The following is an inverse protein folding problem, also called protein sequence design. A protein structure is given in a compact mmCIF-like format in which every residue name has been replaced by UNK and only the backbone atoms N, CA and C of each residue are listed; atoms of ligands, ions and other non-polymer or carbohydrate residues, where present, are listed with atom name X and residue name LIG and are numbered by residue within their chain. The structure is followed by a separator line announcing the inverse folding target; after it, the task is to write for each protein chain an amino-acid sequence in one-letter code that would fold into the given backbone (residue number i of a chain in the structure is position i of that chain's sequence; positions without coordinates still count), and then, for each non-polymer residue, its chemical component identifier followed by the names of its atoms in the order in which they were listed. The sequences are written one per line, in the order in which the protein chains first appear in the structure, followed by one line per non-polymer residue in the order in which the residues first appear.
data_IF_409051418029
#
_entry.id   IF_409051418029
#
_cell.length_a   1.000
_cell.length_b   1.000
_cell.length_c   1.000
_cell.angle_alpha   90.00
_cell.angle_beta   90.00
_cell.angle_gamma   90.00
#
_symmetry.space_group_name_H-M   'P 1'
#
loop_
_entity.id
_entity.type
_entity.pdbx_description
1 polymer ?
#
# COMPACT_ATOMS: atom_id res chain seq x y z
N UNK A 1 24.49 -9.35 48.80
CA UNK A 1 24.58 -8.45 47.23
C UNK A 1 23.70 -7.76 46.66
N UNK A 2 23.11 -6.72 46.39
CA UNK A 2 21.88 -6.32 45.11
C UNK A 2 22.46 -6.13 43.98
N UNK A 3 22.10 -6.56 43.31
CA UNK A 3 22.06 -6.63 41.65
C UNK A 3 21.99 -5.07 41.12
N UNK A 4 21.94 -4.07 40.49
CA UNK A 4 20.47 -2.95 40.62
C UNK A 4 20.47 -3.61 39.07
N UNK A 5 18.70 -3.55 38.97
CA UNK A 5 18.04 -3.37 38.26
C UNK A 5 18.87 -2.53 37.38
N UNK A 6 19.23 -2.84 35.86
CA UNK A 6 19.80 -1.91 34.81
C UNK A 6 18.63 -1.30 34.42
N UNK A 7 18.58 0.28 33.96
CA UNK A 7 17.70 1.10 33.61
C UNK A 7 17.72 0.45 32.19
N UNK A 8 16.64 0.17 31.72
CA UNK A 8 16.63 0.11 30.39
C UNK A 8 16.43 1.54 29.72
N UNK A 9 17.59 1.64 28.72
CA UNK A 9 17.68 3.13 27.93
C UNK A 9 16.09 3.42 27.39
N UNK A 10 15.47 4.58 27.77
CA UNK A 10 14.37 4.56 27.39
C UNK A 10 14.13 5.38 25.77
N UNK A 11 15.38 5.11 24.93
CA UNK A 11 15.36 5.14 24.11
C UNK A 11 15.83 4.16 22.15
N UNK A 12 16.16 2.80 23.32
CA UNK A 12 16.09 1.39 22.45
C UNK A 12 15.37 1.57 21.46
N UNK A 13 15.04 1.18 20.41
CA UNK A 13 14.32 1.53 19.29
C UNK A 13 13.53 -0.47 19.36
N UNK A 14 12.65 -0.03 19.38
CA UNK A 14 11.84 -1.35 19.38
C UNK A 14 12.41 -2.59 18.56
N UNK A 15 12.58 -3.60 19.04
CA UNK A 15 13.06 -4.74 18.55
C UNK A 15 12.40 -5.49 17.62
N UNK A 16 10.69 -5.56 18.12
CA UNK A 16 10.29 -5.81 17.32
C UNK A 16 8.96 -4.94 16.46
N UNK A 17 8.57 -5.29 15.29
CA UNK A 17 7.68 -4.56 14.87
C UNK A 17 6.32 -5.18 14.43
N UNK A 18 5.41 -4.81 14.00
CA UNK A 18 3.89 -4.74 13.37
C UNK A 18 3.48 -4.16 12.54
N UNK A 19 3.45 -4.97 11.13
CA UNK A 19 2.66 -4.31 10.26
C UNK A 19 1.07 -4.95 10.66
N UNK A 20 0.22 -4.00 10.37
CA UNK A 20 -1.25 -4.50 10.17
C UNK A 20 -1.75 -4.06 8.92
N UNK A 21 -1.92 -4.83 7.80
CA UNK A 21 -2.49 -4.99 6.84
C UNK A 21 -4.32 -5.10 6.69
N UNK A 22 -5.02 -4.45 7.01
CA UNK A 22 -6.58 -4.50 6.99
C UNK A 22 -7.12 -4.52 5.47
N UNK A 23 -7.25 -5.40 4.77
CA UNK A 23 -7.46 -5.72 3.67
C UNK A 23 -8.98 -6.24 3.27
N UNK A 24 -9.64 -5.47 2.54
CA UNK A 24 -11.23 -5.97 1.96
C UNK A 24 -11.48 -7.47 2.37
N UNK A 25 -10.63 -8.28 1.62
CA UNK A 25 -10.97 -9.70 1.80
C UNK A 25 -10.02 -10.46 3.09
N UNK A 26 -9.09 -10.30 3.40
CA UNK A 26 -8.22 -10.78 4.45
C UNK A 26 -7.59 -9.40 5.46
N UNK A 27 -7.42 -9.48 6.73
CA UNK A 27 -6.30 -8.93 7.59
C UNK A 27 -5.02 -9.80 7.50
N UNK A 28 -3.87 -9.10 7.45
CA UNK A 28 -2.84 -10.03 7.48
C UNK A 28 -2.01 -8.85 8.61
N UNK A 29 -1.51 -9.90 9.67
CA UNK A 29 -0.20 -9.02 10.56
C UNK A 29 1.31 -9.80 10.93
N UNK A 30 1.85 -9.23 10.26
CA UNK A 30 3.19 -9.65 9.88
C UNK A 30 3.85 -8.98 11.05
N UNK A 31 4.79 -9.91 11.78
CA UNK A 31 5.67 -9.53 13.01
C UNK A 31 7.36 -9.75 12.31
N UNK A 32 8.03 -8.42 12.68
CA UNK A 32 9.01 -8.62 12.40
C UNK A 32 10.17 -7.95 13.11
N UNK A 33 11.05 -8.24 13.43
CA UNK A 33 12.27 -8.51 14.17
C UNK A 33 13.30 -7.27 13.48
N UNK A 34 13.59 -5.90 14.02
CA UNK A 34 14.66 -5.61 13.37
C UNK A 34 16.06 -5.53 13.89
N UNK A 35 17.16 -5.32 12.49
CA UNK A 35 18.29 -6.21 12.85
C UNK A 35 19.14 -5.14 12.45
N UNK A 36 20.36 -4.66 12.99
CA UNK A 36 21.27 -4.06 12.51
C UNK A 36 21.26 -3.47 11.22
N UNK A 37 21.54 -2.25 10.99
CA UNK A 37 21.34 -1.59 9.36
C UNK A 37 19.99 -2.10 8.76
N UNK A 38 19.16 -1.57 9.62
CA UNK A 38 17.44 -1.50 9.73
C UNK A 38 17.19 -2.67 8.57
N UNK A 39 17.81 -3.62 8.53
CA UNK A 39 17.26 -4.91 8.59
C UNK A 39 16.36 -5.66 9.01
N UNK A 40 14.86 -6.29 8.07
CA UNK A 40 13.92 -7.15 8.82
C UNK A 40 14.01 -8.30 9.04
N UNK A 41 13.55 -9.19 9.59
CA UNK A 41 13.48 -10.73 9.74
C UNK A 41 11.79 -11.06 10.16
N UNK A 42 11.51 -11.57 9.39
CA UNK A 42 9.65 -11.60 9.41
C UNK A 42 10.07 -12.86 10.46
N UNK A 43 9.24 -12.85 11.79
CA UNK A 43 9.17 -14.25 12.50
C UNK A 43 7.73 -14.44 12.96
N UNK A 44 6.43 -13.81 12.42
CA UNK A 44 5.24 -14.34 13.06
C UNK A 44 4.18 -14.00 11.27
N UNK A 45 3.16 -14.29 11.56
CA UNK A 45 2.54 -14.05 9.75
C UNK A 45 1.00 -14.87 10.71
N UNK A 46 0.20 -13.84 10.66
CA UNK A 46 -1.52 -13.97 10.66
C UNK A 46 -2.04 -13.79 9.39
N UNK A 47 -3.33 -14.49 9.45
CA UNK A 47 -3.96 -14.30 8.17
C UNK A 47 -5.33 -14.73 8.69
N UNK A 48 -6.62 -13.26 8.61
CA UNK A 48 -7.69 -13.70 8.97
C UNK A 48 -8.61 -13.57 7.33
N UNK A 49 -9.93 -14.24 7.34
CA UNK A 49 -11.10 -13.83 6.25
C UNK A 49 -11.69 -12.68 7.41
N UNK A 50 -12.11 -11.70 6.09
CA UNK A 50 -12.97 -10.68 6.35
C UNK A 50 -14.46 -11.14 5.51
N UNK A 51 -15.35 -10.85 6.45
CA UNK A 51 -16.67 -11.04 6.14
C UNK A 51 -17.01 -10.25 5.48
N UNK A 52 -17.83 -10.43 4.51
CA UNK A 52 -18.74 -9.18 3.55
C UNK A 52 -18.96 -8.18 4.70
N UNK A 53 -19.16 -7.07 4.12
CA UNK A 53 -19.85 -5.92 5.03
C UNK A 53 -18.95 -4.86 6.04
N UNK A 54 -17.92 -5.77 6.60
CA UNK A 54 -17.04 -5.31 7.39
C UNK A 54 -16.33 -4.15 6.85
N UNK A 55 -15.60 -4.07 5.14
CA UNK A 55 -15.35 -3.46 4.75
C UNK A 55 -15.98 -2.74 3.41
N UNK A 56 -15.92 -1.50 2.99
CA UNK A 56 -16.77 -0.85 1.56
C UNK A 56 -15.50 -0.12 1.42
N UNK A 57 -15.25 0.00 -0.33
CA UNK A 57 -14.43 0.72 -0.97
C UNK A 57 -13.24 0.76 -0.09
N UNK A 58 -12.37 0.28 0.23
CA UNK A 58 -11.36 0.19 1.54
C UNK A 58 -11.41 0.63 2.50
N UNK A 59 -12.18 1.16 3.20
CA UNK A 59 -12.45 1.96 4.17
C UNK A 59 -13.45 0.70 5.37
N UNK A 60 -13.18 0.75 6.64
CA UNK A 60 -13.16 0.00 7.75
C UNK A 60 -15.44 0.64 7.96
N UNK A 61 -16.05 -0.29 7.52
CA UNK A 61 -17.40 -0.38 8.13
C UNK A 61 -18.34 -0.49 9.01
N UNK A 62 -17.41 -1.95 9.38
CA UNK A 62 -17.94 -2.22 11.05
C UNK A 62 -16.36 -2.62 11.63
N UNK A 63 -16.57 -1.64 12.63
CA UNK A 63 -15.16 -1.00 13.39
C UNK A 63 -15.37 -2.50 14.37
N UNK A 64 -15.97 -3.39 15.08
CA UNK A 64 -16.34 -4.25 16.43
C UNK A 64 -15.68 -5.62 15.10
N UNK A 65 -16.19 -5.99 13.76
CA UNK A 65 -16.26 -6.99 12.94
C UNK A 65 -14.55 -7.12 12.94
N UNK A 66 -14.14 -5.75 12.40
CA UNK A 66 -12.44 -5.48 11.98
C UNK A 66 -11.93 -5.74 13.15
N UNK A 67 -12.57 -5.43 14.44
CA UNK A 67 -11.67 -5.51 15.21
C UNK A 67 -11.25 -7.29 15.86
N UNK A 68 -12.25 -7.65 15.58
CA UNK A 68 -12.46 -9.45 15.97
C UNK A 68 -11.56 -10.14 15.01
N UNK A 69 -11.57 -9.25 13.94
CA UNK A 69 -10.92 -10.39 12.29
C UNK A 69 -9.23 -9.65 13.03
N UNK A 70 -8.96 -8.58 12.91
CA UNK A 70 -7.70 -8.22 13.60
C UNK A 70 -7.11 -8.74 14.72
N UNK A 71 -7.71 -9.36 15.79
CA UNK A 71 -7.49 -9.95 17.07
C UNK A 71 -7.16 -11.42 16.42
N UNK A 72 -7.65 -12.13 15.79
CA UNK A 72 -7.51 -13.21 15.43
C UNK A 72 -6.03 -13.73 14.37
N UNK A 73 -6.16 -12.55 13.70
CA UNK A 73 -5.03 -12.54 12.68
C UNK A 73 -3.43 -12.43 13.34
N UNK A 74 -3.69 -11.16 14.18
CA UNK A 74 -2.58 -10.76 15.61
C UNK A 74 -2.33 -11.80 16.56
N UNK A 75 -3.17 -12.70 16.95
CA UNK A 75 -3.03 -13.58 17.80
C UNK A 75 -2.31 -14.92 16.82
N UNK A 76 -2.55 -15.36 15.62
CA UNK A 76 -1.91 -16.53 15.04
C UNK A 76 -0.16 -15.61 14.82
N UNK A 77 -0.43 -14.35 14.36
CA UNK A 77 1.31 -13.92 14.16
C UNK A 77 2.09 -14.11 15.39
N UNK A 78 1.77 -13.36 16.71
CA UNK A 78 2.56 -13.65 17.84
C UNK A 78 2.59 -14.97 18.36
N UNK A 79 1.71 -15.96 18.18
CA UNK A 79 1.71 -17.56 18.39
C UNK A 79 3.20 -17.86 17.51
N UNK A 80 3.25 -17.68 16.00
CA UNK A 80 3.98 -18.09 15.51
C UNK A 80 5.74 -17.32 15.73
N UNK A 81 5.85 -16.08 16.13
CA UNK A 81 6.88 -15.23 16.73
C UNK A 81 7.25 -15.71 18.14
N UNK A 82 5.69 -16.40 18.70
CA UNK A 82 6.74 -16.49 20.22
C UNK A 82 6.81 -15.16 21.01
N UNK A 83 6.47 -13.98 20.54
CA UNK A 83 6.50 -12.17 21.00
C UNK A 83 5.09 -11.95 20.88
N UNK A 84 4.73 -10.97 21.74
CA UNK A 84 4.03 -9.95 21.47
C UNK A 84 4.38 -8.70 20.68
N UNK A 85 3.62 -8.15 19.80
CA UNK A 85 4.07 -6.83 19.27
C UNK A 85 3.43 -6.04 19.31
N UNK A 86 3.33 -4.62 19.99
CA UNK A 86 2.77 -3.27 19.86
C UNK A 86 2.91 -2.22 19.06
N UNK A 87 4.25 -1.74 18.57
CA UNK A 87 4.76 -1.06 17.54
C UNK A 87 4.26 -1.04 16.42
N UNK A 88 3.19 -0.55 15.74
CA UNK A 88 2.08 -1.20 14.67
C UNK A 88 2.35 0.44 14.01
N UNK A 89 2.46 -0.01 12.23
CA UNK A 89 1.93 0.54 11.46
C UNK A 89 0.47 -0.31 10.64
N UNK A 90 -0.40 0.90 9.92
CA UNK A 90 -1.29 0.59 9.60
C UNK A 90 -1.61 0.83 8.38
N UNK A 91 -2.29 -0.12 7.16
CA UNK A 91 -1.90 0.30 5.56
C UNK A 91 -3.90 1.09 5.75
N UNK A 92 -3.91 1.93 5.13
CA UNK A 92 -5.31 2.43 4.25
C UNK A 92 -5.08 2.50 2.91
N UNK A 93 -6.33 2.19 2.52
CA UNK A 93 -6.62 2.15 0.96
C UNK A 93 -7.93 2.73 0.59
N UNK A 94 -8.41 3.27 -0.04
CA UNK A 94 -9.72 3.70 -0.88
C UNK A 94 -9.75 4.95 -1.30
N UNK A 95 -10.97 5.07 -2.61
CA UNK A 95 -11.31 5.76 -3.48
C UNK A 95 -11.03 7.24 -3.13
N UNK A 96 -11.52 7.77 -1.92
CA UNK A 96 -11.48 8.91 -1.25
C UNK A 96 -9.77 9.63 -0.52
N UNK A 97 -8.98 8.78 -0.73
CA UNK A 97 -7.54 8.84 -0.23
C UNK A 97 -6.75 9.70 -1.45
N UNK A 98 -6.59 10.71 -1.33
CA UNK A 98 -5.92 11.88 -2.33
C UNK A 98 -4.65 11.96 -2.46
N UNK A 99 -3.76 11.31 -3.32
CA UNK A 99 -2.11 11.31 -2.72
C UNK A 99 -1.61 11.72 -4.55
N UNK A 100 -0.92 12.90 -4.17
CA UNK A 100 -0.92 13.92 -5.75
C UNK A 100 0.64 14.09 -5.57
N UNK A 101 1.84 14.21 -6.54
CA UNK A 101 2.69 15.38 -6.13
C UNK A 101 2.75 16.45 -7.32
N UNK A 102 2.69 17.56 -6.35
CA UNK A 102 2.85 19.08 -7.04
C UNK A 102 4.10 19.87 -7.47
N UNK A 103 4.38 20.31 -7.77
CA UNK A 103 5.76 21.54 -8.25
C UNK A 103 5.60 22.78 -7.88
N UNK A 104 5.85 22.56 -6.78
CA UNK A 104 6.07 24.67 -6.15
C UNK A 104 6.90 25.02 -6.43
N UNK A 105 7.45 26.22 -7.27
CA UNK A 105 8.58 27.04 -7.11
C UNK A 105 8.22 28.50 -6.50
N UNK A 106 9.45 28.55 -5.39
CA UNK A 106 9.38 29.38 -4.61
C UNK A 106 10.68 30.53 -4.81
N UNK A 107 10.50 31.64 -5.26
CA UNK A 107 11.06 32.78 -5.63
C UNK A 107 11.79 33.02 -4.14
N UNK A 108 12.93 33.63 -3.47
CA UNK A 108 13.60 33.87 -2.85
C UNK A 108 13.66 35.55 -2.66
N UNK A 109 13.21 35.99 -1.45
CA UNK A 109 13.50 37.30 -0.98
C UNK A 109 15.00 38.05 -1.67
N UNK A 110 15.91 37.29 -0.92
CA UNK A 110 17.41 37.31 -1.14
C UNK A 110 17.87 36.25 -1.46
N UNK A 111 18.53 35.74 -2.47
CA UNK A 111 18.94 35.01 -3.11
C UNK A 111 20.62 34.61 -2.41
N UNK A 112 21.29 35.63 -2.36
CA UNK A 112 23.08 35.67 -1.26
C UNK A 112 22.47 35.28 -0.07
N UNK A 113 21.35 35.22 0.63
CA UNK A 113 21.07 34.55 1.80
C UNK A 113 21.43 33.22 2.04
N UNK A 114 22.24 31.98 2.66
CA UNK A 114 21.77 30.70 3.16
C UNK A 114 20.36 30.66 3.03
N UNK A 115 19.49 29.14 2.42
CA UNK A 115 18.49 29.00 2.94
C UNK A 115 18.48 28.27 4.12
N UNK A 116 18.22 28.91 4.90
CA UNK A 116 17.89 27.73 6.37
C UNK A 116 16.70 27.23 6.72
N UNK A 117 16.99 26.06 7.56
CA UNK A 117 15.94 25.29 8.31
C UNK A 117 14.44 25.93 8.44
N UNK A 118 14.15 27.17 8.89
CA UNK A 118 13.30 27.71 8.92
C UNK A 118 12.21 28.21 7.55
N UNK A 119 13.20 28.96 6.43
CA UNK A 119 12.73 28.97 6.03
C UNK A 119 12.09 28.00 4.55
N UNK A 120 13.20 27.00 4.57
CA UNK A 120 12.32 25.57 4.35
C UNK A 120 10.69 24.76 5.33
N UNK A 121 11.06 25.03 6.38
CA UNK A 121 9.57 24.42 7.10
C UNK A 121 8.52 25.38 6.75
N UNK A 122 8.66 26.53 6.28
CA UNK A 122 7.48 27.64 5.79
C UNK A 122 7.26 27.26 4.48
N UNK A 123 8.06 26.67 3.84
CA UNK A 123 7.83 26.29 2.03
C UNK A 123 7.17 25.10 2.48
N UNK A 124 7.61 23.84 2.87
CA UNK A 124 6.95 22.47 3.10
C UNK A 124 5.63 22.87 3.78
N UNK A 125 5.62 23.77 4.93
CA UNK A 125 3.67 24.11 5.70
C UNK A 125 2.85 24.81 4.42
N UNK A 126 3.19 25.83 3.71
CA UNK A 126 2.76 26.31 2.60
C UNK A 126 2.37 25.52 1.87
N UNK A 127 2.74 24.18 1.31
CA UNK A 127 2.75 22.94 0.35
C UNK A 127 1.75 22.68 0.91
N UNK A 128 1.73 21.98 2.27
CA UNK A 128 0.67 20.90 2.87
C UNK A 128 -0.37 21.63 3.16
N UNK A 129 -0.72 23.08 3.42
CA UNK A 129 -2.11 23.64 3.63
C UNK A 129 -2.79 23.72 2.11
N UNK A 130 -1.86 24.05 1.25
CA UNK A 130 -2.62 24.54 -0.19
C UNK A 130 -3.39 22.77 -0.51
N UNK A 131 -2.58 22.05 -0.21
CA UNK A 131 -2.63 20.80 -0.83
C UNK A 131 -3.80 19.89 0.06
N UNK A 132 -3.94 20.53 1.26
CA UNK A 132 -4.96 19.95 2.39
C UNK A 132 -6.16 20.37 1.94
N UNK A 133 -6.31 21.98 1.51
CA UNK A 133 -7.53 22.47 0.59
C UNK A 133 -7.99 21.85 -0.12
N UNK A 134 -6.83 21.35 -1.11
CA UNK A 134 -7.49 20.67 -2.50
C UNK A 134 -8.03 19.56 -2.52
N UNK A 135 -7.35 18.68 -1.25
CA UNK A 135 -7.74 17.02 -1.13
C UNK A 135 -9.34 17.17 -0.48
N UNK A 136 -9.20 18.31 0.20
CA UNK A 136 -10.77 18.88 0.97
C UNK A 136 -12.11 19.20 0.08
N UNK A 137 -11.47 20.08 -1.24
CA UNK A 137 -12.59 20.40 -2.29
C UNK A 137 -12.75 19.14 -2.93
N UNK A 138 -11.85 17.75 -3.43
CA UNK A 138 -12.21 17.03 -3.96
C UNK A 138 -13.08 15.84 -3.10
N UNK A 139 -12.96 15.63 -2.21
CA UNK A 139 -13.61 14.49 -1.57
C UNK A 139 -14.74 15.35 -1.18
N UNK A 140 -14.97 16.56 -0.80
CA UNK A 140 -16.49 17.09 -0.64
C UNK A 140 -17.42 16.96 -1.73
N UNK A 141 -16.66 17.61 -3.04
CA UNK A 141 -17.34 16.92 -4.23
C UNK A 141 -17.82 15.57 -4.14
N UNK A 142 -16.86 14.65 -4.08
CA UNK A 142 -16.94 13.11 -4.30
C UNK A 142 -18.19 12.72 -3.18
N UNK A 143 -18.13 13.27 -2.07
CA UNK A 143 -18.92 12.83 -1.11
C UNK A 143 -20.58 13.61 -0.77
N UNK A 144 -20.55 14.84 -1.89
CA UNK A 144 -21.23 15.49 -1.35
C UNK A 144 -21.66 16.14 0.10
N UNK A 145 -20.54 16.20 1.13
CA UNK A 145 -20.06 16.80 2.01
C UNK A 145 -19.17 18.16 2.37
N UNK A 146 -19.87 19.14 2.50
CA UNK A 146 -18.61 20.67 2.19
C UNK A 146 -17.89 20.19 3.66
N UNK A 147 -18.54 20.06 4.49
CA UNK A 147 -17.93 19.97 5.75
C UNK A 147 -16.94 18.85 6.47
N UNK A 148 -16.31 18.06 4.95
CA UNK A 148 -15.53 16.96 5.06
C UNK A 148 -14.09 17.46 6.13
N UNK A 149 -13.68 16.66 6.95
CA UNK A 149 -12.69 16.84 7.47
C UNK A 149 -11.35 15.73 6.90
N UNK A 150 -10.26 15.90 6.20
CA UNK A 150 -9.10 15.13 5.86
C UNK A 150 -8.20 15.63 6.42
N UNK A 151 -6.90 14.39 6.77
CA UNK A 151 -5.61 14.24 7.53
C UNK A 151 -4.71 14.13 6.68
N UNK A 152 -3.52 14.72 6.37
CA UNK A 152 -2.54 14.15 5.69
C UNK A 152 -1.69 13.27 6.85
N UNK A 153 -1.64 11.78 5.44
CA UNK A 153 -1.21 10.69 6.11
C UNK A 153 0.27 10.15 5.49
N UNK A 154 1.03 10.92 4.20
CA UNK A 154 1.97 10.78 4.09
C UNK A 154 2.38 11.89 3.40
N UNK A 155 3.94 12.14 3.58
CA UNK A 155 4.55 13.38 2.39
C UNK A 155 6.15 13.34 2.23
N UNK A 156 6.38 13.40 1.12
CA UNK A 156 7.65 13.11 0.65
C UNK A 156 8.11 14.69 -0.06
N UNK A 157 9.48 14.62 -0.20
CA UNK A 157 10.18 15.62 -1.30
C UNK A 157 10.94 14.88 -2.25
N UNK A 158 9.99 14.58 -3.16
CA UNK A 158 10.03 13.79 -4.58
C UNK A 158 11.69 14.52 -5.20
N UNK A 159 11.57 15.44 -5.59
CA UNK A 159 12.97 16.55 -5.44
C UNK A 159 12.93 17.97 -5.29
N UNK A 160 13.70 18.31 -5.37
CA UNK A 160 14.26 19.57 -5.10
C UNK A 160 15.25 20.43 -5.85
N UNK A 161 15.53 21.51 -6.26
CA UNK A 161 16.82 22.05 -7.06
C UNK A 161 16.56 23.59 -6.45
N UNK A 162 17.84 24.08 -6.87
CA UNK A 162 18.42 25.45 -6.32
C UNK A 162 18.47 26.11 -7.78
N UNK A 163 17.99 26.87 -8.58
CA UNK A 163 18.30 27.70 -9.49
C UNK A 163 18.75 26.40 -10.43
N UNK A 164 17.86 25.36 -10.73
CA UNK A 164 17.46 24.44 -11.80
C UNK A 164 18.66 23.71 -11.29
N UNK A 165 19.86 23.79 -10.12
CA UNK A 165 20.43 22.85 -10.02
C UNK A 165 19.86 21.60 -8.76
N UNK A 166 19.71 20.08 -9.25
CA UNK A 166 19.35 18.86 -8.15
C UNK A 166 20.55 19.27 -7.13
N UNK A 167 19.53 19.03 -5.88
CA UNK A 167 20.20 18.80 -4.54
C UNK A 167 19.48 18.17 -3.70
N UNK A 168 20.49 17.43 -2.87
CA UNK A 168 19.73 16.83 -2.36
C UNK A 168 19.45 17.44 -0.50
N UNK A 169 20.21 18.37 -0.24
CA UNK A 169 19.88 18.93 1.16
C UNK A 169 20.26 20.36 0.58
N UNK A 170 18.63 21.09 0.39
CA UNK A 170 19.20 22.91 0.40
C UNK A 170 19.35 23.69 1.17
N UNK A 171 20.11 22.96 2.63
CA UNK A 171 20.25 23.87 3.74
C UNK A 171 21.75 24.20 3.59
N UNK A 172 22.01 25.92 4.02
CA UNK A 172 23.28 26.43 3.34
C UNK A 172 23.73 27.09 2.37
N UNK A 173 22.66 26.31 1.28
CA UNK A 173 22.61 27.15 -0.27
C UNK A 173 22.32 28.22 -0.49
N UNK A 174 22.65 28.78 -1.41
CA UNK A 174 22.33 30.06 -2.03
C UNK A 174 21.59 30.82 -2.92
N UNK A 175 20.46 30.73 -3.47
CA UNK A 175 20.00 30.56 -4.98
C UNK A 175 19.08 31.50 -4.71
N UNK A 176 18.25 31.98 -5.83
CA UNK A 176 17.34 32.48 -5.75
C UNK A 176 16.05 32.21 -5.57
N UNK A 177 15.86 30.94 -6.82
CA UNK A 177 14.69 29.80 -7.06
C UNK A 177 14.78 28.44 -6.52
N UNK A 178 14.29 27.59 -5.70
CA UNK A 178 13.30 26.79 -5.08
C UNK A 178 12.57 26.06 -6.27
N UNK A 179 12.99 24.79 -6.45
CA UNK A 179 11.55 24.18 -7.26
C UNK A 179 11.59 22.52 -6.11
N UNK A 180 10.03 22.51 -5.88
CA UNK A 180 10.13 21.71 -5.41
C UNK A 180 9.01 20.28 -6.12
N UNK A 181 9.24 19.63 -6.23
CA UNK A 181 8.60 18.24 -5.82
C UNK A 181 8.35 17.67 -4.78
N UNK A 182 6.56 17.61 -4.71
CA UNK A 182 6.18 17.59 -3.43
C UNK A 182 5.05 16.56 -2.96
N UNK A 183 4.95 15.18 -3.00
CA UNK A 183 4.00 14.05 -2.69
C UNK A 183 3.09 14.47 -1.29
N UNK A 184 2.25 14.78 -1.54
CA UNK A 184 1.31 14.48 -0.19
C UNK A 184 -0.11 13.34 -0.26
N UNK A 185 0.09 12.59 0.91
CA UNK A 185 -1.09 12.00 0.43
C UNK A 185 -2.35 12.09 1.36
N UNK A 186 -3.90 12.72 1.25
CA UNK A 186 -4.52 12.87 2.24
C UNK A 186 -5.72 11.71 2.59
N UNK A 187 -6.30 11.18 3.82
CA UNK A 187 -7.18 10.66 3.97
C UNK A 187 -8.70 11.20 4.71
N UNK A 188 -9.81 11.07 4.40
CA UNK A 188 -10.73 11.62 5.60
C UNK A 188 -10.25 10.86 6.62
N UNK A 189 -10.98 12.36 7.92
CA UNK A 189 -10.76 11.27 9.25
C UNK A 189 -11.43 10.56 9.63
N UNK A 190 -12.70 10.49 9.57
CA UNK A 190 -13.39 9.20 9.59
C UNK A 190 -12.74 8.25 9.29
N UNK A 191 -11.84 7.84 8.15
CA UNK A 191 -11.45 6.56 8.36
C UNK A 191 -10.43 6.49 8.86
N UNK A 192 -9.09 7.72 9.41
CA UNK A 192 -8.35 7.25 10.42
C UNK A 192 -8.64 7.41 11.31
N UNK A 193 -9.55 7.85 11.75
CA UNK A 193 -10.11 7.60 13.38
C UNK A 193 -11.14 6.12 14.00
N UNK A 194 -11.27 5.60 12.45
CA UNK A 194 -11.50 3.72 12.39
C UNK A 194 -10.26 2.95 12.55
N UNK A 195 -9.26 3.54 12.15
CA UNK A 195 -8.05 3.04 12.17
C UNK A 195 -7.45 2.51 13.84
N UNK A 196 -7.89 4.08 13.93
CA UNK A 196 -7.07 4.82 15.55
C UNK A 196 -7.97 3.83 16.36
N UNK A 197 -9.26 3.67 16.34
CA UNK A 197 -9.93 3.11 17.39
C UNK A 197 -9.48 1.59 17.28
N UNK A 198 -9.31 1.05 16.30
CA UNK A 198 -9.22 -0.48 15.66
C UNK A 198 -7.94 -0.82 16.64
N UNK A 199 -6.57 0.15 16.69
CA UNK A 199 -5.58 0.21 17.09
C UNK A 199 -5.80 -0.07 18.52
N UNK A 200 -6.12 1.17 19.53
CA UNK A 200 -6.71 1.51 20.91
C UNK A 200 -7.47 0.50 21.68
N UNK A 201 -8.53 -0.60 20.94
CA UNK A 201 -8.59 -1.83 21.00
C UNK A 201 -8.13 -2.74 21.37
N UNK A 202 -6.73 -3.03 20.29
CA UNK A 202 -6.35 -3.94 20.67
C UNK A 202 -4.70 -3.56 21.64
N UNK A 203 -4.56 -2.54 21.87
CA UNK A 203 -3.21 -2.37 22.80
C UNK A 203 -2.48 -1.96 21.90
N UNK A 204 -2.68 -1.45 20.73
CA UNK A 204 -1.35 -1.26 19.53
C UNK A 204 -0.70 -0.05 19.68
N UNK A 205 0.20 0.36 19.75
CA UNK A 205 0.92 1.34 19.53
C UNK A 205 1.16 2.08 18.15
N UNK A 206 -0.03 2.77 17.45
CA UNK A 206 0.19 3.22 16.58
C UNK A 206 1.33 4.05 15.85
N UNK A 207 2.24 3.81 15.29
CA UNK A 207 3.45 4.84 14.72
C UNK A 207 3.05 5.53 13.62
N UNK A 208 2.48 4.61 12.57
CA UNK A 208 2.17 5.60 11.21
C UNK A 208 0.91 4.38 10.36
N UNK A 209 0.46 5.76 9.83
CA UNK A 209 -0.60 5.10 9.09
C UNK A 209 -0.23 5.44 7.37
N UNK A 210 0.11 4.47 6.55
CA UNK A 210 0.63 4.63 5.55
C UNK A 210 -0.49 3.79 4.10
N UNK A 211 -1.02 4.69 3.16
CA UNK A 211 -1.48 4.71 2.19
C UNK A 211 -0.84 3.52 1.63
N UNK A 212 -1.67 2.50 0.92
CA UNK A 212 -0.95 1.44 0.55
C UNK A 212 -0.58 1.24 -0.78
N UNK A 213 -0.14 1.70 -1.67
CA UNK A 213 0.87 1.84 -2.94
C UNK A 213 2.17 2.82 -2.31
N UNK A 214 1.67 3.46 -1.28
CA UNK A 214 3.16 4.57 -1.14
C UNK A 214 3.96 3.40 0.08
N UNK A 215 3.04 2.12 0.97
CA UNK A 215 3.72 1.38 1.58
C UNK A 215 4.68 0.38 0.32
N UNK A 216 3.95 -0.16 -0.41
CA UNK A 216 4.62 -1.24 -1.44
C UNK A 216 5.55 -0.44 -2.08
N UNK A 217 5.41 0.87 -2.53
CA UNK A 217 7.24 1.59 -3.13
C UNK A 217 7.89 1.60 -1.82
N UNK A 218 7.83 1.39 -0.98
CA UNK A 218 9.07 1.53 0.45
C UNK A 218 9.28 0.33 0.36
N UNK A 219 8.05 -0.73 0.14
CA UNK A 219 9.26 -2.27 -0.05
C UNK A 219 9.94 -2.33 -0.97
N UNK A 220 10.07 -1.85 -2.15
CA UNK A 220 10.50 -2.28 -3.41
C UNK A 220 11.47 -1.45 -3.22
N UNK A 221 11.14 -0.21 -2.67
CA UNK A 221 13.14 0.62 -2.24
C UNK A 221 14.17 0.35 -1.30
N UNK A 222 13.52 -0.44 -0.81
CA UNK A 222 14.02 -0.80 0.89
C UNK A 222 14.82 0.17 1.41
N UNK A 223 16.12 -0.09 2.34
CA UNK A 223 17.11 0.99 2.62
C UNK A 223 17.83 2.12 1.56
N UNK A 224 18.07 1.57 0.52
CA UNK A 224 18.36 2.27 -0.93
C UNK A 224 17.77 4.05 -1.14
N UNK A 225 17.87 4.55 -0.27
CA UNK A 225 17.44 6.02 -0.83
C UNK A 225 17.69 6.86 -2.32
N UNK A 226 18.94 6.44 -2.39
CA UNK A 226 19.44 6.65 -3.56
C UNK A 226 19.18 5.66 -4.97
N UNK A 227 17.63 4.90 -4.76
CA UNK A 227 17.15 4.52 -5.96
C UNK A 227 16.50 5.03 -7.05
N UNK A 228 17.55 4.64 -7.79
CA UNK A 228 16.85 5.23 -9.33
C UNK A 228 15.29 4.45 -10.29
N UNK A 229 14.81 3.60 -9.29
CA UNK A 229 13.79 2.92 -9.10
C UNK A 229 12.67 3.82 -10.08
N UNK A 230 11.73 3.33 -11.33
CA UNK A 230 11.16 4.14 -12.05
C UNK A 230 10.22 2.51 -12.58
N UNK A 231 9.12 2.89 -11.58
CA UNK A 231 8.33 1.81 -12.27
C UNK A 231 6.89 2.27 -12.13
N UNK A 232 5.65 1.54 -12.18
CA UNK A 232 4.17 1.49 -11.86
C UNK A 232 4.21 0.56 -10.78
N UNK A 233 3.37 0.37 -10.07
CA UNK A 233 3.40 -0.22 -8.84
C UNK A 233 1.86 -0.40 -8.82
N UNK A 234 0.74 -1.81 -8.29
CA UNK A 234 -0.09 -2.00 -8.82
C UNK A 234 -0.30 -2.85 -7.65
N UNK A 235 -0.97 -2.27 -6.50
CA UNK A 235 -1.23 -3.05 -5.28
C UNK A 235 -2.95 -3.75 -5.85
N UNK A 236 -3.33 -4.99 -6.36
CA UNK A 236 -4.75 -5.62 -6.70
C UNK A 236 -5.64 -6.51 -5.31
N UNK A 237 -6.41 -5.25 -4.64
CA UNK A 237 -6.85 -5.90 -3.61
C UNK A 237 -7.97 -7.00 -3.58
N UNK A 238 -9.15 -7.20 -3.06
CA UNK A 238 -10.38 -7.93 -2.93
C UNK A 238 -11.28 -6.63 -3.19
N UNK A 239 -11.10 -5.41 -2.76
CA UNK A 239 -12.03 -4.33 -3.12
C UNK A 239 -11.55 -3.74 -3.95
N UNK A 240 -10.31 -3.08 -3.97
CA UNK A 240 -9.25 -1.90 -4.70
C UNK A 240 -8.62 -2.42 -5.29
N UNK A 241 -8.60 -1.41 -6.89
CA UNK A 241 -6.71 -1.79 -7.21
C UNK A 241 -6.32 -0.22 -7.09
N UNK A 242 -4.80 -0.02 -6.37
CA UNK A 242 -4.19 0.86 -5.57
C UNK A 242 -3.04 0.94 -6.76
N UNK A 243 -2.58 2.07 -7.43
CA UNK A 243 -1.61 2.78 -8.51
C UNK A 243 -0.46 3.52 -7.79
N UNK A 244 0.17 2.99 -7.84
CA UNK A 244 1.49 3.95 -7.62
C UNK A 244 2.44 4.32 -8.94
N UNK A 245 2.83 5.72 -9.20
CA UNK A 245 3.66 6.05 -10.01
C UNK A 245 4.72 6.60 -9.60
N UNK A 246 6.36 5.73 -9.90
CA UNK A 246 7.46 5.81 -8.68
C UNK A 246 8.21 6.25 -10.33
N UNK A 247 8.99 7.64 -10.18
CA UNK A 247 9.84 7.59 -11.26
C UNK A 247 11.59 8.62 -10.56
N UNK A 248 12.54 7.86 -10.74
CA UNK A 248 13.73 7.64 -9.95
C UNK A 248 13.91 7.68 -8.82
N UNK A 249 13.02 6.79 -8.03
CA UNK A 249 12.68 6.77 -6.73
C UNK A 249 12.13 7.44 -5.65
N UNK A 250 11.16 8.81 -6.62
CA UNK A 250 10.15 9.54 -6.06
C UNK A 250 9.01 9.09 -6.37
N UNK A 251 7.84 9.04 -5.70
CA UNK A 251 6.59 8.80 -5.69
C UNK A 251 5.73 10.19 -6.61
N UNK A 252 5.54 10.14 -7.95
CA UNK A 252 4.94 10.95 -8.43
C UNK A 252 3.23 11.24 -8.37
N UNK A 253 2.55 10.12 -7.90
CA UNK A 253 1.39 10.57 -7.43
C UNK A 253 0.68 8.80 -6.55
N UNK A 254 -0.44 8.78 -6.42
CA UNK A 254 -1.23 7.83 -6.25
C UNK A 254 -2.81 7.91 -7.16
N UNK A 255 -3.09 6.68 -7.66
CA UNK A 255 -4.56 6.26 -7.82
C UNK A 255 -5.01 5.02 -7.72
N UNK A 256 -6.48 5.18 -7.01
CA UNK A 256 -7.38 3.93 -6.55
C UNK A 256 -8.55 3.94 -7.15
N UNK A 257 -9.19 3.02 -7.42
CA UNK A 257 -10.62 2.69 -7.98
C UNK A 257 -11.14 1.49 -7.77
N UNK A 258 -12.15 1.15 -7.45
CA UNK A 258 -13.10 0.44 -7.01
C UNK A 258 -13.20 -0.86 -7.69
N UNK A 259 -12.06 -1.29 -8.37
CA UNK A 259 -12.28 -2.85 -8.69
C UNK A 259 -11.19 -3.58 -8.25
N UNK A 260 -11.53 -4.62 -7.61
CA UNK A 260 -10.56 -5.58 -6.95
C UNK A 260 -11.28 -7.25 -6.93
N UNK A 261 -10.55 -8.27 -7.01
CA UNK A 261 -10.91 -9.48 -6.73
C UNK A 261 -11.95 -9.67 -6.25
N UNK A 262 -13.00 -9.22 -5.66
CA UNK A 262 -14.81 -9.36 -5.24
C UNK A 262 -15.19 -9.21 -6.45
N UNK A 263 -14.66 -7.99 -7.47
CA UNK A 263 -16.06 -7.67 -8.96
C UNK A 263 -16.13 -8.89 -9.39
N UNK A 264 -14.72 -9.41 -9.77
CA UNK A 264 -14.63 -10.88 -10.58
C UNK A 264 -15.56 -11.79 -9.89
N UNK A 265 -15.39 -12.22 -8.31
CA UNK A 265 -16.35 -13.09 -7.91
C UNK A 265 -17.83 -13.18 -8.02
N UNK A 266 -18.53 -11.95 -7.95
CA UNK A 266 -19.69 -11.09 -8.30
C UNK A 266 -20.16 -11.38 -9.61
N UNK A 267 -19.11 -11.26 -10.85
CA UNK A 267 -19.49 -11.39 -12.22
C UNK A 267 -19.68 -13.13 -12.10
N UNK A 268 -18.67 -13.92 -11.76
CA UNK A 268 -18.73 -15.09 -11.90
C UNK A 268 -20.36 -15.73 -11.19
N UNK A 269 -20.54 -15.28 -9.45
CA UNK A 269 -21.55 -15.79 -8.67
C UNK A 269 -23.06 -15.10 -10.04
N UNK A 270 -23.16 -13.86 -10.41
CA UNK A 270 -24.07 -13.92 -11.28
C UNK A 270 -24.31 -14.36 -12.28
N UNK A 271 -23.56 -14.60 -12.87
CA UNK A 271 -23.33 -15.26 -14.23
C UNK A 271 -23.77 -16.58 -14.39
N UNK A 272 -22.86 -17.30 -12.98
CA UNK A 272 -23.61 -18.85 -13.24
C UNK A 272 -24.34 -19.07 -12.55
N UNK A 273 -24.96 -18.16 -11.79
CA UNK A 273 -26.17 -18.55 -10.68
C UNK A 273 -25.43 -19.19 -9.00
N UNK A 274 -24.30 -18.64 -8.51
CA UNK A 274 -23.77 -19.47 -7.51
C UNK A 274 -23.91 -17.82 -6.71
N UNK A 275 -23.63 -18.44 -5.51
CA UNK A 275 -23.41 -17.75 -4.10
C UNK A 275 -21.74 -17.42 -3.80
N UNK A 276 -22.01 -16.25 -3.27
CA UNK A 276 -20.47 -15.64 -3.45
C UNK A 276 -19.03 -16.54 -3.30
N UNK A 277 -19.53 -17.40 -2.25
CA UNK A 277 -18.28 -18.12 -1.29
C UNK A 277 -17.78 -19.08 -2.77
N UNK A 278 -18.85 -20.15 -3.04
CA UNK A 278 -19.03 -21.08 -3.94
C UNK A 278 -18.32 -20.47 -5.63
N UNK A 279 -18.91 -19.31 -5.93
CA UNK A 279 -18.19 -18.43 -6.85
C UNK A 279 -16.41 -17.66 -6.93
N UNK A 280 -16.13 -17.34 -5.69
CA UNK A 280 -14.80 -17.34 -4.75
C UNK A 280 -14.00 -18.31 -5.67
N UNK A 281 -14.53 -19.81 -4.62
CA UNK A 281 -13.56 -21.09 -5.26
C UNK A 281 -13.44 -20.85 -6.61
N UNK A 282 -14.32 -21.11 -7.17
CA UNK A 282 -14.33 -20.90 -8.61
C UNK A 282 -13.38 -20.13 -9.43
N UNK A 283 -13.73 -18.94 -8.77
CA UNK A 283 -12.60 -18.10 -9.73
C UNK A 283 -11.45 -18.22 -9.17
N UNK A 284 -10.99 -18.89 -8.00
CA UNK A 284 -9.39 -19.37 -7.64
C UNK A 284 -9.17 -20.22 -8.21
N UNK A 285 -10.08 -21.69 -8.24
CA UNK A 285 -9.42 -22.77 -9.27
C UNK A 285 -9.22 -22.66 -10.50
N UNK A 286 -10.72 -21.92 -11.22
CA UNK A 286 -9.98 -21.36 -11.97
C UNK A 286 -8.84 -20.54 -12.75
N UNK A 287 -8.48 -20.11 -11.98
CA UNK A 287 -7.13 -19.32 -12.08
C UNK A 287 -6.24 -20.10 -11.68
N UNK A 288 -5.95 -20.94 -11.43
CA UNK A 288 -4.63 -22.01 -11.06
C UNK A 288 -4.38 -21.64 -9.21
N UNK A 289 -4.90 -21.24 -8.85
CA UNK A 289 -4.72 -20.58 -7.50
C UNK A 289 -4.34 -21.83 -6.30
N UNK A 290 -5.48 -22.38 -6.21
CA UNK A 290 -5.45 -23.40 -5.15
C UNK A 290 -4.28 -24.46 -5.32
N UNK A 291 -3.61 -24.92 -6.74
CA UNK A 291 -2.72 -26.10 -6.35
C UNK A 291 -1.45 -25.35 -5.34
N UNK A 292 -1.18 -23.91 -5.64
CA UNK A 292 0.12 -23.40 -4.93
C UNK A 292 -0.39 -22.89 -3.50
N UNK A 293 -1.85 -22.59 -2.65
CA UNK A 293 -1.82 -22.56 -1.34
C UNK A 293 -2.43 -23.61 -0.40
N UNK A 294 -1.37 -24.32 -0.10
CA UNK A 294 -1.36 -25.79 0.70
C UNK A 294 -2.08 -24.68 2.20
N UNK A 295 -1.79 -23.78 2.28
CA UNK A 295 -2.31 -23.45 3.64
C UNK A 295 -3.94 -23.05 3.52
N UNK A 296 -4.69 -22.56 3.08
CA UNK A 296 -5.71 -22.40 1.93
C UNK A 296 -6.48 -23.57 2.38
N UNK A 297 -6.09 -24.89 1.50
CA UNK A 297 -6.06 -26.34 1.55
C UNK A 297 -6.34 -26.61 3.05
N UNK A 298 -5.23 -26.45 4.06
CA UNK A 298 -5.20 -26.82 5.65
C UNK A 298 -6.50 -26.00 6.52
N UNK A 299 -6.88 -24.82 5.84
CA UNK A 299 -8.25 -24.49 6.13
C UNK A 299 -9.63 -24.70 6.18
N UNK A 300 -9.50 -25.70 5.27
CA UNK A 300 -10.83 -25.82 4.61
C UNK A 300 -11.72 -26.60 5.74
N UNK A 301 -12.65 -25.71 5.68
CA UNK A 301 -13.73 -26.31 6.79
C UNK A 301 -14.63 -27.99 5.69
N UNK A 302 -15.36 -28.76 6.81
CA UNK A 302 -15.84 -29.72 6.13
C UNK A 302 -17.31 -29.56 4.99
N UNK A 303 -17.81 -27.81 5.11
CA UNK A 303 -19.01 -27.74 3.91
C UNK A 303 -17.67 -26.98 2.99
N UNK A 304 -16.90 -26.51 3.10
CA UNK A 304 -15.79 -26.58 2.25
C UNK A 304 -15.64 -27.22 0.68
N UNK A 305 -15.45 -28.28 1.78
CA UNK A 305 -15.07 -29.89 0.93
C UNK A 305 -15.73 -30.26 0.11
N UNK A 306 -17.86 -29.85 0.64
CA UNK A 306 -18.41 -30.05 -0.29
C UNK A 306 -18.98 -29.36 -0.94
N UNK A 307 -18.41 -27.96 -0.82
CA UNK A 307 -18.61 -26.85 -2.67
C UNK A 307 -17.35 -27.26 -3.16
N UNK A 308 -16.43 -27.53 -2.41
CA UNK A 308 -15.03 -28.12 -3.56
C UNK A 308 -15.66 -29.06 -4.81
N UNK A 309 -16.37 -29.86 -4.74
CA UNK A 309 -17.22 -31.31 -5.77
C UNK A 309 -18.32 -30.70 -6.51
N UNK A 310 -18.67 -29.20 -5.62
CA UNK A 310 -19.31 -28.55 -7.01
C UNK A 310 -18.47 -27.71 -7.39
N UNK A 311 -18.11 -27.44 -7.10
CA UNK A 311 -16.64 -26.21 -7.93
C UNK A 311 -16.59 -26.80 -9.19
N UNK A 312 -16.02 -28.13 -8.88
CA UNK A 312 -15.56 -29.24 -9.97
C UNK A 312 -16.43 -29.53 -10.43
N UNK A 313 -17.58 -29.80 -11.04
CA UNK A 313 -19.00 -29.91 -11.47
C UNK A 313 -18.81 -28.49 -12.30
N UNK A 314 -18.66 -27.65 -11.81
CA UNK A 314 -19.32 -26.40 -12.59
C UNK A 314 -18.18 -26.22 -13.48
N UNK A 315 -16.87 -26.45 -13.27
CA UNK A 315 -15.52 -26.50 -14.35
C UNK A 315 -15.39 -27.61 -15.14
N UNK A 316 -15.70 -29.07 -14.99
CA UNK A 316 -15.64 -29.76 -15.76
C UNK A 316 -17.30 -29.73 -16.37
N UNK A 317 -17.94 -29.28 -16.85
CA UNK A 317 -18.75 -28.56 -17.35
C UNK A 317 -19.05 -27.54 -18.70
N UNK A 318 -18.53 -28.13 -20.16
CA UNK A 318 -18.24 -27.32 -21.29
C UNK A 318 -19.16 -25.68 -21.10
N UNK A 319 -20.29 -26.11 -20.97
CA UNK A 319 -21.26 -24.83 -20.93
C UNK A 319 -21.45 -23.45 -19.55
N UNK A 320 -21.09 -24.07 -18.79
CA UNK A 320 -20.97 -23.87 -17.39
C UNK A 320 -19.31 -23.19 -16.96
N UNK A 321 -18.70 -24.02 -18.02
CA UNK A 321 -16.78 -23.37 -17.89
C UNK A 321 -17.18 -21.83 -18.67
N UNK A 322 -17.30 -21.82 -20.17
CA UNK A 322 -17.90 -20.84 -20.51
C UNK A 322 -18.15 -19.63 -20.25
N UNK A 323 -19.45 -19.94 -19.19
CA UNK A 323 -20.00 -18.85 -18.45
C UNK A 323 -18.54 -18.09 -17.13
N UNK A 324 -18.36 -19.23 -17.01
CA UNK A 324 -16.87 -17.98 -15.82
C UNK A 324 -16.45 -18.24 -16.55
N UNK A 325 -15.69 -18.54 -17.79
CA UNK A 325 -14.26 -17.48 -18.76
C UNK A 325 -15.11 -16.08 -18.96
N UNK A 326 -16.24 -16.31 -19.69
CA UNK A 326 -17.04 -15.12 -20.50
C UNK A 326 -17.15 -14.01 -19.01
N UNK A 327 -17.31 -14.60 -17.48
CA UNK A 327 -17.41 -13.26 -16.54
C UNK A 327 -16.00 -13.08 -16.42
N UNK A 328 -14.97 -13.89 -16.03
CA UNK A 328 -13.72 -13.32 -15.90
C UNK A 328 -13.17 -12.54 -17.22
N UNK A 329 -13.27 -12.83 -18.25
CA UNK A 329 -13.03 -11.68 -19.40
C UNK A 329 -13.86 -10.59 -19.38
N UNK A 330 -14.75 -10.48 -19.23
CA UNK A 330 -15.81 -9.38 -19.25
C UNK A 330 -15.44 -8.19 -18.06
N UNK A 331 -15.19 -8.96 -17.29
CA UNK A 331 -14.93 -7.81 -15.98
C UNK A 331 -13.32 -7.11 -16.03
N UNK A 332 -12.30 -8.35 -16.84
CA UNK A 332 -11.06 -7.95 -17.13
C UNK A 332 -10.62 -6.99 -18.13
N UNK A 333 -11.68 -6.95 -19.06
CA UNK A 333 -11.50 -5.71 -20.16
C UNK A 333 -12.04 -4.67 -19.01
N UNK A 334 -13.34 -4.14 -18.29
CA UNK A 334 -13.42 -3.49 -17.22
C UNK A 334 -12.47 -2.79 -16.35
N UNK A 335 -11.44 -4.22 -15.74
CA UNK A 335 -10.65 -3.83 -15.05
C UNK A 335 -9.54 -2.71 -15.75
N UNK A 336 -9.36 -3.30 -16.69
CA UNK A 336 -7.78 -2.83 -17.72
C UNK A 336 -8.82 -1.31 -18.26
N UNK A 337 -9.79 -1.13 -18.51
CA UNK A 337 -10.16 0.48 -18.94
C UNK A 337 -9.89 1.15 -17.48
N UNK A 338 -10.38 0.55 -16.68
CA UNK A 338 -10.21 1.02 -14.76
C UNK A 338 -8.28 1.47 -15.07
N UNK A 339 -7.76 1.29 -15.59
CA UNK A 339 -6.23 1.04 -14.97
C UNK A 339 -5.79 2.14 -16.17
N UNK A 340 -6.22 2.23 -17.38
CA UNK A 340 -5.56 3.31 -18.24
C UNK A 340 -6.76 4.78 -18.14
N UNK A 341 -7.64 4.47 -17.57
CA UNK A 341 -7.87 5.86 -17.11
C UNK A 341 -7.33 6.28 -15.63
N UNK A 342 -6.89 5.43 -14.79
CA UNK A 342 -6.34 6.26 -13.77
C UNK A 342 -4.68 6.54 -14.23
N UNK A 343 -4.12 5.73 -14.77
CA UNK A 343 -2.29 6.16 -15.86
C UNK A 343 -3.34 7.51 -16.40
N UNK A 344 -4.04 7.36 -17.11
CA UNK A 344 -4.15 9.16 -17.96
C UNK A 344 -4.32 10.00 -17.25
N UNK A 345 -4.40 10.30 -15.68
CA UNK A 345 -4.06 11.61 -14.93
C UNK A 345 -2.82 11.77 -14.46
N UNK A 346 -1.70 11.24 -15.01
CA UNK A 346 -0.13 10.82 -14.77
C UNK A 346 0.41 11.72 -16.58
N UNK A 347 -0.71 12.62 -17.66
CA UNK A 347 -0.45 12.93 -18.58
C UNK A 347 0.97 13.98 -18.22
N UNK A 348 0.85 15.03 -17.34
CA UNK A 348 1.92 15.62 -16.93
C UNK A 348 3.46 15.34 -16.78
N UNK A 349 3.48 13.82 -17.04
CA UNK A 349 4.42 12.78 -17.17
C UNK A 349 5.11 12.53 -18.37
N UNK A 350 6.37 13.16 -19.34
CA UNK A 350 6.79 12.69 -20.70
C UNK A 350 6.56 11.51 -21.02
N UNK A 351 7.19 10.52 -19.59
CA UNK A 351 6.88 9.09 -20.45
C UNK A 351 6.49 8.66 -18.86
N UNK A 352 5.50 7.93 -19.12
CA UNK A 352 5.24 6.95 -18.06
C UNK A 352 6.40 5.57 -17.53
N UNK A 353 6.82 5.02 -16.77
CA UNK A 353 7.67 3.99 -16.44
C UNK A 353 6.89 2.60 -17.34
N UNK A 354 8.06 2.36 -17.81
CA UNK A 354 7.69 0.82 -18.57
C UNK A 354 7.46 -0.70 -17.87
N UNK A 355 8.04 -0.17 -16.51
CA UNK A 355 8.01 -1.33 -15.52
C UNK A 355 6.92 -1.54 -14.18
N UNK A 356 5.86 -2.43 -14.85
CA UNK A 356 4.55 -2.64 -13.76
C UNK A 356 4.62 -3.78 -12.84
N UNK A 357 4.81 -3.69 -11.80
CA UNK A 357 4.80 -4.17 -10.30
C UNK A 357 4.00 -4.88 -9.77
N UNK A 358 3.48 -5.87 -9.58
CA UNK A 358 1.94 -6.25 -9.22
C UNK A 358 2.25 -6.68 -7.98
N UNK A 359 1.32 -6.33 -6.98
CA UNK A 359 1.10 -7.08 -5.99
C UNK A 359 -0.16 -7.37 -5.36
N UNK A 360 -0.73 -8.01 -3.94
CA UNK A 360 -2.35 -7.33 -3.60
C UNK A 360 -2.71 -9.25 -3.99
N UNK A 361 -3.85 -9.42 -3.16
CA UNK A 361 -4.12 -11.34 -3.66
C UNK A 361 -4.98 -11.05 -4.55
N UNK A 362 -5.58 -9.77 -5.19
CA UNK A 362 -5.93 -10.10 -6.87
C UNK A 362 -4.89 -9.83 -7.98
N UNK A 363 -3.83 -10.05 -8.11
CA UNK A 363 -2.35 -10.05 -8.48
C UNK A 363 -2.63 -11.22 -9.34
N UNK A 364 -2.42 -12.35 -8.56
CA UNK A 364 -2.48 -13.82 -8.76
C UNK A 364 -3.57 -14.21 -9.68
N UNK A 365 -4.50 -13.62 -10.18
CA UNK A 365 -5.81 -13.80 -11.49
C UNK A 365 -4.65 -13.52 -12.66
N UNK A 366 -4.01 -14.77 -12.87
CA UNK A 366 -3.37 -14.80 -14.31
C UNK A 366 -3.76 -13.29 -15.97
N UNK A 367 -4.95 -13.41 -15.54
CA UNK A 367 -5.87 -12.97 -16.65
C UNK A 367 -5.80 -12.15 -16.78
N UNK A 368 -5.21 -10.74 -15.80
CA UNK A 368 -5.20 -9.60 -15.35
C UNK A 368 -3.69 -9.14 -15.33
N UNK A 369 -2.60 -10.53 -15.46
CA UNK A 369 -1.38 -10.54 -15.80
C UNK A 369 -1.02 -10.26 -17.64
N UNK A 370 -1.78 -11.68 -17.95
CA UNK A 370 -2.29 -11.67 -19.14
C UNK A 370 -2.73 -10.69 -20.10
N UNK A 371 -3.67 -9.97 -19.92
CA UNK A 371 -4.34 -8.84 -20.24
C UNK A 371 -3.25 -7.88 -20.30
N UNK A 372 -2.71 -7.24 -19.63
CA UNK A 372 -2.01 -6.41 -19.36
C UNK A 372 -0.28 -6.55 -20.37
N UNK A 373 -0.04 -7.91 -20.36
CA UNK A 373 1.14 -7.77 -21.22
C UNK A 373 1.18 -8.13 -22.82
N UNK A 374 -0.45 -8.43 -22.77
CA UNK A 374 -0.94 -8.78 -24.73
C UNK A 374 -1.43 -7.82 -25.25
N UNK A 375 -2.41 -6.76 -24.70
CA UNK A 375 -3.39 -6.59 -25.33
C UNK A 375 -2.90 -5.01 -25.17
N UNK A 376 -3.42 -3.81 -25.89
CA UNK A 376 -3.22 -2.88 -26.22
C UNK A 376 -3.42 -1.39 -25.84
N UNK A 377 -3.99 -2.09 -24.52
CA UNK A 377 -4.44 -0.75 -23.44
C UNK A 377 -3.41 0.52 -23.18
N UNK A 378 -2.18 0.13 -23.48
CA UNK A 378 -0.94 1.20 -23.19
C UNK A 378 -0.88 2.25 -24.34
N UNK A 379 -1.54 1.90 -25.74
CA UNK A 379 -1.06 2.64 -26.90
C UNK A 379 -1.89 4.50 -26.97
N UNK A 380 -2.89 4.40 -25.36
CA UNK A 380 -3.27 5.91 -25.50
C UNK A 380 -2.44 6.54 -24.57
N UNK A 381 -1.91 5.81 -24.04
CA UNK A 381 -0.88 6.10 -22.83
C UNK A 381 0.72 6.97 -23.22
N UNK A 382 1.27 7.71 -22.15
CA UNK A 382 2.22 8.09 -22.71
C UNK A 382 3.67 7.31 -22.68
N UNK A 383 3.81 5.43 -22.84
CA UNK A 383 4.38 5.24 -22.76
C UNK A 383 5.71 4.47 -23.74
N UNK A 384 6.68 4.73 -23.59
CA UNK A 384 7.71 4.60 -24.70
C UNK A 384 7.85 3.62 -25.37
N UNK A 385 7.34 2.63 -25.30
CA UNK A 385 7.62 0.86 -25.29
C UNK A 385 6.11 0.41 -24.33
N UNK A 386 5.87 -1.04 -25.14
CA UNK A 386 4.84 -1.93 -24.17
C UNK A 386 5.72 -2.47 -22.79
N UNK A 387 4.73 -1.79 -22.42
CA UNK A 387 5.12 -2.33 -20.37
C UNK A 387 5.21 -3.76 -19.98
N UNK A 388 6.46 -3.97 -19.35
CA UNK A 388 6.72 -5.06 -19.12
C UNK A 388 6.17 -5.79 -17.67
N UNK A 389 5.51 -6.74 -17.55
CA UNK A 389 4.86 -6.60 -15.98
C UNK A 389 5.50 -7.97 -15.40
N UNK A 390 5.61 -7.71 -14.23
CA UNK A 390 6.43 -8.36 -13.01
C UNK A 390 5.68 -8.27 -11.95
N UNK A 391 5.32 -10.07 -11.03
CA UNK A 391 4.48 -10.19 -9.77
C UNK A 391 5.43 -10.28 -9.02
N UNK A 392 5.55 -9.34 -8.09
CA UNK A 392 6.48 -9.29 -6.98
C UNK A 392 6.06 -11.01 -5.91
N UNK A 393 7.13 -10.93 -5.57
CA UNK A 393 7.62 -12.24 -4.64
C UNK A 393 8.46 -11.43 -3.15
N UNK A 394 8.56 -12.20 -2.42
CA UNK A 394 9.11 -11.87 -1.04
C UNK A 394 11.07 -11.99 -1.78
N UNK A 395 11.13 -12.44 -2.43
CA UNK A 395 12.52 -12.50 -2.93
C UNK A 395 12.88 -11.18 -3.78
N UNK A 396 12.22 -10.13 -4.34
CA UNK A 396 12.43 -8.84 -5.06
C UNK A 396 12.38 -7.98 -3.94
N UNK A 397 11.89 -8.61 -2.66
CA UNK A 397 11.98 -7.03 -1.68
C UNK A 397 13.55 -6.83 -0.60
N UNK A 398 13.89 -6.08 -1.31
CA UNK A 398 15.48 -5.81 -0.23
C UNK A 398 15.15 -5.35 1.08
N UNK A 399 16.63 -6.13 1.57
CA UNK A 399 16.64 -6.01 3.51
C UNK A 399 15.03 -6.93 4.06
N UNK A 400 14.26 -7.48 3.23
CA UNK A 400 13.26 -8.22 4.25
C UNK A 400 13.71 -9.64 4.26
N UNK A 401 13.81 -10.92 5.26
CA UNK A 401 14.35 -12.23 5.23
C UNK A 401 12.91 -12.65 5.79
N UNK A 402 12.10 -13.81 5.00
CA UNK A 402 11.21 -14.58 5.74
C UNK A 402 11.80 -15.80 6.51
N UNK A 403 12.09 -15.46 7.96
CA UNK A 403 12.63 -16.56 8.76
C UNK A 403 11.19 -17.85 9.26
N UNK A 404 9.67 -17.25 8.54
CA UNK A 404 8.78 -18.52 8.81
C UNK A 404 8.88 -19.93 7.89
N UNK A 405 8.35 -20.56 8.16
CA UNK A 405 7.69 -21.56 7.11
C UNK A 405 6.69 -21.74 6.18
N UNK A 406 6.13 -20.42 6.85
CA UNK A 406 5.04 -19.74 5.48
C UNK A 406 5.80 -19.35 3.97
N UNK A 407 5.30 -19.21 3.26
CA UNK A 407 5.15 -18.85 1.81
C UNK A 407 4.88 -17.26 1.72
N UNK A 408 5.78 -16.30 2.04
CA UNK A 408 5.10 -14.98 1.88
C UNK A 408 4.98 -14.43 0.61
N UNK A 409 4.15 -15.10 -0.50
CA UNK A 409 3.65 -14.75 -2.35
C UNK A 409 3.28 -13.16 -1.96
N UNK A 410 3.20 -12.73 -3.16
CA UNK A 410 3.11 -10.84 -3.85
C UNK A 410 1.82 -10.62 -2.63
N UNK A 411 0.95 -11.13 -2.41
CA UNK A 411 -0.46 -10.73 -1.08
C UNK A 411 0.34 -10.25 -0.23
N UNK A 412 1.41 -10.17 0.36
CA UNK A 412 1.78 -9.47 1.61
C UNK A 412 2.82 -8.20 1.37
N UNK A 413 2.92 -7.83 0.27
CA UNK A 413 4.41 -7.06 -0.22
C UNK A 413 3.89 -5.50 0.64
N UNK A 414 2.40 -5.49 0.73
CA UNK A 414 2.21 -4.46 1.16
C UNK A 414 2.43 -4.51 2.86
N UNK A 415 1.87 -5.41 3.71
CA UNK A 415 2.51 -5.58 4.50
C UNK A 415 4.09 -5.36 4.70
N UNK A 416 4.96 -5.74 3.96
CA UNK A 416 6.06 -5.84 4.03
C UNK A 416 6.86 -4.04 4.04
N UNK A 417 5.91 -3.25 3.38
CA UNK A 417 6.32 -1.63 2.94
C UNK A 417 5.44 -1.14 4.49
N UNK A 418 4.68 -2.01 4.80
CA UNK A 418 4.35 -1.04 6.08
C UNK A 418 4.92 -1.42 7.33
N UNK A 419 6.08 -2.07 7.58
CA UNK A 419 7.07 -2.28 8.11
C UNK A 419 8.50 -1.41 8.11
N UNK A 420 8.37 -1.47 6.64
CA UNK A 420 9.55 -0.35 6.23
C UNK A 420 9.18 1.58 6.69
N UNK A 421 7.26 1.22 6.52
CA UNK A 421 7.33 2.69 6.79
C UNK A 421 7.47 2.81 8.36
N UNK A 422 7.20 1.93 9.07
CA UNK A 422 7.84 1.43 10.47
C UNK A 422 8.97 2.26 11.16
N UNK A 423 9.93 1.66 10.44
CA UNK A 423 11.38 2.15 10.47
C UNK A 423 11.60 3.37 10.21
N UNK A 424 11.27 3.47 9.08
CA UNK A 424 11.53 5.48 8.50
C UNK A 424 11.31 6.14 9.47
N UNK A 425 9.59 6.02 9.77
CA UNK A 425 9.44 6.77 10.96
C UNK A 425 9.75 6.85 12.43
N UNK A 426 10.39 5.74 12.92
CA UNK A 426 10.82 5.53 13.97
C UNK A 426 12.57 6.18 13.89
N UNK A 427 13.00 5.70 12.63
CA UNK A 427 14.56 6.48 12.87
C UNK A 427 13.61 7.83 12.76
N UNK A 428 13.03 8.47 12.23
CA UNK A 428 12.96 9.56 11.67
C UNK A 428 12.88 10.53 13.42
N UNK A 429 11.72 9.91 14.35
CA UNK A 429 11.73 10.17 15.55
C UNK A 429 13.12 10.62 16.44
N UNK A 430 14.42 9.48 16.24
CA UNK A 430 15.29 9.67 17.18
C UNK A 430 15.82 10.54 16.44
N UNK A 431 15.83 10.89 15.49
CA UNK A 431 17.03 12.45 15.28
C UNK A 431 16.49 13.68 15.07
N UNK A 432 14.82 13.58 15.47
CA UNK A 432 14.28 14.87 15.70
C UNK A 432 15.07 15.89 16.72
N UNK A 433 16.40 15.62 17.58
CA UNK A 433 16.69 16.99 18.33
C UNK A 433 16.73 18.03 17.34
N UNK A 434 16.34 18.32 15.59
CA UNK A 434 17.00 19.10 14.93
C UNK A 434 15.62 19.26 13.61
N UNK A 435 15.69 20.53 13.08
CA UNK A 435 15.43 20.51 11.83
C UNK A 435 15.82 20.25 10.33
N UNK A 436 17.26 19.76 10.65
CA UNK A 436 18.09 18.74 9.54
C UNK A 436 17.19 17.24 9.55
N UNK A 437 16.91 16.39 10.69
CA UNK A 437 16.51 15.66 10.77
C UNK A 437 14.90 15.58 9.83
N UNK A 438 14.35 16.75 10.15
CA UNK A 438 12.85 16.63 9.57
C UNK A 438 12.79 17.04 8.26
N UNK A 439 13.59 17.43 7.73
CA UNK A 439 14.27 17.94 6.31
C UNK A 439 14.86 16.40 5.50
N UNK A 440 15.81 15.60 6.22
CA UNK A 440 16.49 14.87 5.72
C UNK A 440 14.97 13.45 5.74
N UNK A 441 14.01 13.39 6.78
CA UNK A 441 12.72 12.40 6.98
C UNK A 441 11.95 12.89 5.07
N UNK A 442 11.65 14.39 4.90
CA UNK A 442 11.05 14.35 3.57
C UNK A 442 11.83 14.30 2.68
N UNK A 443 13.03 14.37 3.09
CA UNK A 443 13.96 14.02 1.28
C UNK A 443 14.05 12.27 1.06
N UNK A 444 14.03 11.49 2.29
CA UNK A 444 14.27 10.30 2.63
C UNK A 444 13.15 8.87 2.13
N UNK A 445 11.56 9.87 2.38
CA UNK A 445 10.33 9.53 1.86
C UNK A 445 10.48 10.16 -0.12
#
# INVERSE_FOLDING_TARGET
MNIPHGLKNENEMPETLLALDIGTEYIKAVIAERQEGDNLIIRGVGKEHQAMGNMYAGAIADIPAVISACEKALSRAENMAGVVARTCSVGIAGELIKGNTKTVRYRRKDGNKPISDQEMQLIIKRVQDKAEEQAREEVALETDNPDVEVRLINSAIVSLSIDGYKVSNPIGFKGSELVLQFYTAFAPLVHISAIEKVCAELNLDLVAVAVEPFAVCRACLGNNLDSNLSAIVMDIGGGTTDIAVVDNGGVEGTKMFGIGGRSFTHQVASRVGLDFDTAELVKIQYSGLLSNDLHTLKTLTVSDAERMNEVQNILNVPDRMKKVEKAIADNTEVWVSGVGLALSDFSLLEALPNKILLCGGGAGLSTLQEALATSDWYEELPFARRPVIHLLDDVDIPDIQNATEIDLDYSYITAFGLLRVTVDTLNSEEEDTGLRAKLAKLLQN
#
